data_IF_180833368111
#
_entry.id   IF_180833368111
#
_cell.length_a   1.000
_cell.length_b   1.000
_cell.length_c   1.000
_cell.angle_alpha   90.00
_cell.angle_beta   90.00
_cell.angle_gamma   90.00
#
_symmetry.space_group_name_H-M   'P 1'
#
loop_
_entity.id
_entity.type
_entity.pdbx_description
1 polymer ?
#
# COMPACT_ATOMS: atom_id res chain seq x y z
N UNK A 1 52.95 -20.48 23.47
CA UNK A 1 51.98 -19.92 24.67
C UNK A 1 51.38 -21.45 25.30
N UNK A 2 51.08 -21.28 26.78
CA UNK A 2 50.99 -22.56 26.71
C UNK A 2 49.87 -22.89 26.87
N UNK A 3 49.01 -24.36 26.10
CA UNK A 3 47.60 -24.66 26.30
C UNK A 3 47.20 -24.99 27.56
N UNK A 4 45.78 -23.87 27.09
CA UNK A 4 44.84 -23.73 28.46
C UNK A 4 44.40 -25.23 28.80
N UNK A 5 44.00 -25.97 29.68
CA UNK A 5 43.05 -26.44 29.84
C UNK A 5 41.69 -26.33 30.03
N UNK A 6 40.56 -26.95 29.91
CA UNK A 6 39.41 -26.80 29.61
C UNK A 6 38.76 -25.70 31.01
N UNK A 7 39.16 -26.23 31.80
CA UNK A 7 38.71 -26.07 33.71
C UNK A 7 39.72 -24.87 33.34
N UNK A 8 40.89 -24.33 32.85
CA UNK A 8 41.73 -22.83 33.06
C UNK A 8 40.12 -22.06 32.51
N UNK A 9 39.94 -22.35 31.20
CA UNK A 9 38.76 -21.33 30.48
C UNK A 9 37.92 -21.10 31.40
N UNK A 10 36.63 -21.88 31.81
CA UNK A 10 35.77 -22.22 32.57
C UNK A 10 36.05 -21.06 33.56
N UNK A 11 36.83 -20.78 33.97
CA UNK A 11 37.43 -20.45 35.22
C UNK A 11 37.47 -18.76 34.72
N UNK A 12 38.04 -18.44 33.79
CA UNK A 12 38.67 -17.48 33.24
C UNK A 12 37.49 -16.83 32.72
N UNK A 13 36.56 -17.18 31.82
CA UNK A 13 34.74 -17.23 31.84
C UNK A 13 34.14 -16.32 32.44
N UNK A 14 34.25 -17.20 33.68
CA UNK A 14 34.01 -17.09 34.95
C UNK A 14 34.13 -15.46 35.60
N UNK A 15 35.23 -15.13 35.71
CA UNK A 15 35.86 -13.76 35.88
C UNK A 15 36.03 -12.76 35.26
N UNK A 16 35.37 -13.23 33.99
CA UNK A 16 35.50 -12.46 33.04
C UNK A 16 34.19 -11.85 32.90
N UNK A 17 32.61 -12.57 33.29
CA UNK A 17 31.61 -12.22 33.85
C UNK A 17 31.31 -11.84 34.60
N UNK A 18 32.04 -11.65 36.55
CA UNK A 18 32.35 -10.93 36.62
C UNK A 18 33.05 -9.27 36.82
N UNK A 19 33.17 -8.98 36.01
CA UNK A 19 33.99 -7.99 35.45
C UNK A 19 33.47 -7.39 34.48
N UNK A 20 32.14 -7.97 33.91
CA UNK A 20 31.29 -7.08 33.14
C UNK A 20 31.87 -6.60 31.64
N UNK A 21 32.68 -7.60 31.25
CA UNK A 21 33.17 -7.34 30.13
C UNK A 21 31.94 -8.23 28.95
N UNK A 22 31.66 -7.87 27.75
CA UNK A 22 30.85 -8.52 26.79
C UNK A 22 31.67 -9.66 26.19
N UNK A 23 31.15 -10.46 25.94
CA UNK A 23 31.89 -12.18 25.24
C UNK A 23 31.10 -12.19 23.74
N UNK A 24 31.66 -12.42 23.02
CA UNK A 24 30.68 -12.98 21.78
C UNK A 24 30.99 -14.69 21.54
N UNK A 25 30.28 -15.22 20.93
CA UNK A 25 30.29 -16.67 20.92
C UNK A 25 31.24 -16.87 20.46
N UNK A 26 31.83 -15.74 18.89
CA UNK A 26 32.98 -16.32 18.13
C UNK A 26 34.09 -16.70 18.92
N UNK A 27 33.84 -15.92 20.33
CA UNK A 27 35.36 -15.63 20.66
C UNK A 27 35.79 -16.85 21.80
N UNK A 28 34.48 -17.04 22.17
CA UNK A 28 34.28 -18.73 23.00
C UNK A 28 35.05 -19.51 22.36
N UNK A 29 34.35 -19.95 20.67
CA UNK A 29 34.90 -20.92 20.26
C UNK A 29 35.96 -20.70 19.88
N UNK A 30 36.67 -19.83 19.16
CA UNK A 30 37.89 -19.87 18.88
C UNK A 30 39.13 -19.89 19.68
N UNK A 31 38.65 -19.75 21.21
CA UNK A 31 39.08 -20.32 22.40
C UNK A 31 39.25 -21.86 22.61
N UNK A 32 38.39 -22.57 22.12
CA UNK A 32 38.27 -23.86 22.09
C UNK A 32 38.52 -24.35 21.23
N UNK A 33 38.53 -23.68 20.25
CA UNK A 33 39.29 -24.93 18.48
C UNK A 33 40.38 -25.41 18.66
N UNK A 34 41.88 -24.91 19.52
CA UNK A 34 42.50 -25.45 20.12
C UNK A 34 42.22 -27.00 21.45
N UNK A 35 41.92 -27.49 21.50
CA UNK A 35 40.63 -28.51 22.16
C UNK A 35 40.81 -29.52 21.77
N UNK A 36 40.02 -29.78 19.77
CA UNK A 36 39.43 -30.80 18.92
C UNK A 36 38.03 -31.34 19.70
N UNK A 37 37.67 -30.31 20.62
CA UNK A 37 36.16 -31.34 21.28
C UNK A 37 35.11 -32.34 20.02
N UNK A 38 34.39 -32.76 20.64
CA UNK A 38 33.12 -33.54 19.44
C UNK A 38 32.21 -32.52 19.75
N UNK A 39 31.30 -32.44 18.80
CA UNK A 39 29.94 -31.54 18.68
C UNK A 39 29.26 -31.90 20.22
N UNK A 40 28.75 -32.57 20.57
CA UNK A 40 28.01 -33.30 21.70
C UNK A 40 29.30 -32.56 22.66
N UNK A 41 29.96 -32.09 23.09
CA UNK A 41 31.08 -31.65 24.10
C UNK A 41 31.15 -30.22 23.93
N UNK A 42 31.15 -29.77 22.75
CA UNK A 42 30.49 -28.39 22.29
C UNK A 42 29.58 -27.82 23.28
N UNK A 43 28.40 -28.59 22.49
CA UNK A 43 27.20 -28.57 23.34
C UNK A 43 26.94 -28.44 24.72
N UNK A 44 27.68 -29.37 25.68
CA UNK A 44 27.41 -29.14 27.30
C UNK A 44 27.84 -28.39 27.12
N UNK A 45 29.30 -27.69 26.76
CA UNK A 45 30.02 -26.49 26.96
C UNK A 45 29.27 -25.22 26.84
N UNK A 46 28.67 -25.37 26.49
CA UNK A 46 27.74 -23.89 25.64
C UNK A 46 26.11 -24.48 26.48
N UNK A 47 25.79 -25.91 26.96
CA UNK A 47 24.68 -25.65 28.10
C UNK A 47 25.53 -25.09 29.34
N UNK A 48 26.50 -25.50 29.44
CA UNK A 48 27.63 -25.07 30.80
C UNK A 48 27.55 -23.48 31.15
N UNK A 49 27.64 -22.83 29.75
CA UNK A 49 27.67 -21.34 29.59
C UNK A 49 26.48 -20.62 30.31
N UNK A 50 25.70 -21.16 29.72
CA UNK A 50 24.02 -21.12 29.71
C UNK A 50 23.52 -20.72 31.15
N UNK A 51 23.87 -22.27 31.90
CA UNK A 51 23.82 -22.24 33.14
C UNK A 51 24.59 -21.83 34.17
N UNK A 52 25.38 -20.95 34.00
CA UNK A 52 26.37 -20.03 34.72
C UNK A 52 26.09 -18.79 34.71
N UNK A 53 25.22 -18.41 33.50
CA UNK A 53 24.65 -16.63 33.81
C UNK A 53 26.13 -15.89 31.97
N UNK A 54 26.69 -17.22 31.70
CA UNK A 54 27.35 -15.91 30.81
C UNK A 54 26.41 -15.88 29.42
N UNK A 55 26.33 -14.43 29.08
CA UNK A 55 25.91 -13.82 28.11
C UNK A 55 26.17 -13.99 26.77
N UNK A 56 26.24 -14.78 26.03
CA UNK A 56 26.80 -14.60 24.49
C UNK A 56 25.73 -14.12 23.70
N UNK A 57 26.38 -13.02 22.78
CA UNK A 57 25.75 -12.73 21.69
C UNK A 57 25.63 -13.39 21.10
N UNK A 58 24.67 -14.01 20.30
CA UNK A 58 24.25 -15.02 19.05
C UNK A 58 23.83 -14.28 17.91
N UNK A 59 24.92 -14.49 17.03
CA UNK A 59 24.23 -14.67 15.69
C UNK A 59 23.43 -15.27 15.68
N UNK A 60 22.27 -14.81 14.89
CA UNK A 60 21.05 -16.16 14.81
C UNK A 60 20.83 -16.47 13.81
N UNK A 61 21.32 -17.81 13.38
CA UNK A 61 20.94 -18.48 12.55
C UNK A 61 19.87 -18.76 12.14
N UNK A 62 19.39 -18.21 11.02
CA UNK A 62 17.75 -17.57 10.54
C UNK A 62 16.39 -18.84 10.49
N UNK A 63 16.79 -19.47 10.99
CA UNK A 63 15.85 -21.13 10.65
C UNK A 63 15.44 -21.57 11.65
N UNK A 64 14.74 -20.92 12.75
CA UNK A 64 14.14 -21.45 14.40
C UNK A 64 13.61 -19.80 14.69
N UNK A 65 11.77 -19.89 14.45
CA UNK A 65 10.81 -19.24 15.39
C UNK A 65 9.45 -19.88 14.22
N UNK A 66 9.33 -21.21 14.15
CA UNK A 66 8.06 -21.58 13.59
C UNK A 66 6.72 -21.28 15.22
N UNK A 67 5.87 -20.47 15.47
CA UNK A 67 4.72 -20.79 16.11
C UNK A 67 3.38 -19.77 15.60
N UNK A 68 2.61 -20.53 14.49
CA UNK A 68 1.19 -20.11 14.67
C UNK A 68 0.50 -19.49 14.66
N UNK A 69 -0.19 -19.06 13.69
CA UNK A 69 -2.01 -18.82 13.45
C UNK A 69 -2.05 -17.36 14.21
N UNK A 70 -1.67 -16.29 12.71
CA UNK A 70 -2.68 -15.25 12.76
C UNK A 70 -1.91 -14.68 11.62
N UNK A 71 -2.87 -14.98 10.41
CA UNK A 71 -2.86 -14.77 9.10
C UNK A 71 -1.82 -14.76 7.96
N UNK A 72 -1.41 -15.73 7.63
CA UNK A 72 -0.27 -15.77 6.39
C UNK A 72 0.15 -14.11 5.87
N UNK A 73 1.62 -14.20 5.66
CA UNK A 73 2.31 -13.44 5.34
C UNK A 73 3.20 -14.03 5.48
N UNK A 74 4.02 -14.56 3.82
CA UNK A 74 4.64 -15.49 3.68
C UNK A 74 6.42 -14.39 3.95
N UNK A 75 7.02 -14.97 4.80
CA UNK A 75 7.91 -14.47 5.25
C UNK A 75 9.12 -14.24 4.29
N UNK A 76 9.06 -14.88 3.34
CA UNK A 76 9.53 -14.37 1.69
C UNK A 76 9.03 -13.12 1.23
N UNK A 77 7.96 -12.25 1.33
CA UNK A 77 8.02 -11.10 1.42
C UNK A 77 8.36 -9.74 2.15
N UNK A 78 8.71 -10.43 3.23
CA UNK A 78 9.19 -9.50 4.16
C UNK A 78 10.79 -9.11 3.71
N UNK A 79 11.57 -10.07 3.40
CA UNK A 79 12.91 -10.14 3.15
C UNK A 79 13.01 -9.29 1.78
N UNK A 80 12.27 -9.52 0.69
CA UNK A 80 12.88 -9.05 -0.25
C UNK A 80 12.23 -7.68 -1.18
N UNK A 81 11.84 -6.79 -0.25
CA UNK A 81 11.22 -5.45 -0.66
C UNK A 81 12.42 -4.80 -1.41
N UNK A 82 13.24 -4.91 -1.99
CA UNK A 82 14.58 -4.08 -2.77
C UNK A 82 15.07 -2.89 -1.62
N UNK A 83 15.37 -4.23 -0.53
CA UNK A 83 16.91 -4.18 0.58
C UNK A 83 18.17 -4.20 -0.41
N UNK A 84 18.68 -3.38 -0.96
CA UNK A 84 20.00 -3.26 -1.61
C UNK A 84 20.69 -4.58 -0.67
N UNK A 85 21.32 -5.29 -0.63
CA UNK A 85 22.24 -6.01 0.12
C UNK A 85 23.44 -5.56 0.13
N UNK A 86 23.28 -3.94 0.94
CA UNK A 86 24.66 -3.17 1.42
C UNK A 86 24.60 -3.38 2.84
N UNK A 87 24.97 -4.86 2.98
CA UNK A 87 25.24 -5.28 4.32
C UNK A 87 26.94 -4.64 4.95
N UNK A 88 26.94 -3.69 5.04
CA UNK A 88 28.24 -3.08 5.23
C UNK A 88 27.97 -1.84 6.66
N UNK A 89 28.13 -2.34 8.08
CA UNK A 89 28.24 -1.58 8.90
C UNK A 89 27.38 -0.55 9.50
N UNK A 90 26.71 -1.08 10.23
CA UNK A 90 25.57 -0.51 11.45
C UNK A 90 26.65 0.83 11.97
N UNK A 91 27.80 0.61 12.29
CA UNK A 91 28.59 1.86 12.98
C UNK A 91 28.44 2.72 11.98
N UNK A 92 28.76 2.48 10.84
CA UNK A 92 28.59 3.69 9.81
C UNK A 92 27.40 4.68 9.09
N UNK A 93 26.48 3.71 9.27
CA UNK A 93 25.08 4.77 9.65
C UNK A 93 24.93 5.44 11.11
N UNK A 94 25.54 5.29 11.73
CA UNK A 94 25.43 5.51 13.24
C UNK A 94 26.29 7.48 13.08
N UNK A 95 27.01 6.97 12.65
CA UNK A 95 27.99 8.52 12.05
C UNK A 95 27.42 9.13 11.35
N UNK A 96 26.55 8.37 9.85
CA UNK A 96 26.20 9.51 8.90
C UNK A 96 24.86 10.12 9.51
N UNK A 97 24.05 9.48 10.60
CA UNK A 97 23.35 10.15 11.35
C UNK A 97 23.18 11.06 12.30
N UNK A 98 24.73 10.87 12.60
CA UNK A 98 25.17 12.25 13.69
C UNK A 98 25.65 13.57 12.83
N UNK A 99 25.92 13.16 11.45
CA UNK A 99 26.68 14.28 10.58
C UNK A 99 25.30 14.69 10.31
N UNK A 100 24.19 14.07 9.79
CA UNK A 100 23.09 14.79 8.92
C UNK A 100 22.72 15.70 10.05
N UNK A 101 22.32 15.08 11.38
CA UNK A 101 22.11 16.00 12.22
C UNK A 101 22.75 17.26 12.65
N UNK A 102 24.13 17.17 12.49
CA UNK A 102 25.02 18.22 12.96
C UNK A 102 24.86 19.75 11.75
N UNK A 103 24.67 18.89 10.89
CA UNK A 103 24.35 20.12 9.54
C UNK A 103 23.21 20.36 9.45
N UNK A 104 21.86 19.89 9.90
CA UNK A 104 20.88 20.12 9.96
C UNK A 104 20.47 21.18 11.58
N UNK A 105 21.37 20.76 12.41
CA UNK A 105 21.12 21.47 13.70
C UNK A 105 21.22 23.50 13.49
N UNK A 106 22.30 23.98 12.17
CA UNK A 106 22.94 24.72 12.29
C UNK A 106 21.86 25.80 11.50
N UNK A 107 20.54 25.63 10.70
CA UNK A 107 19.69 26.48 9.75
C UNK A 107 18.64 26.80 9.93
N UNK A 108 18.58 27.79 10.23
CA UNK A 108 16.56 28.15 10.52
C UNK A 108 15.86 27.89 9.91
N UNK A 109 14.83 26.80 9.78
CA UNK A 109 13.77 26.45 8.69
C UNK A 109 13.16 25.96 9.57
N UNK A 110 11.84 26.88 8.49
CA UNK A 110 10.39 26.59 8.65
C UNK A 110 9.91 24.95 8.38
N UNK A 111 10.88 23.93 7.96
CA UNK A 111 10.43 22.89 7.77
C UNK A 111 9.90 21.89 9.06
N UNK A 112 8.56 21.45 8.12
CA UNK A 112 8.05 20.48 9.57
C UNK A 112 8.68 19.79 9.98
N UNK A 113 9.95 18.86 8.64
CA UNK A 113 10.61 17.65 8.60
C UNK A 113 11.48 17.91 9.97
N UNK A 114 12.35 19.14 9.54
CA UNK A 114 13.49 19.68 10.16
C UNK A 114 13.27 19.94 11.88
N UNK A 115 12.43 20.21 12.11
CA UNK A 115 11.37 20.88 13.26
C UNK A 115 10.86 19.17 14.36
N UNK A 116 10.65 17.92 13.37
CA UNK A 116 10.48 17.02 14.50
C UNK A 116 11.56 16.43 14.67
N UNK A 117 12.69 16.37 13.00
CA UNK A 117 14.01 15.37 13.67
C UNK A 117 14.82 16.33 14.86
N UNK A 118 14.48 17.48 14.78
CA UNK A 118 15.59 18.16 16.52
C UNK A 118 14.53 17.92 17.76
N UNK A 119 12.89 17.23 17.61
CA UNK A 119 12.37 17.49 19.33
C UNK A 119 12.83 15.73 19.17
N UNK A 120 12.94 14.93 18.23
CA UNK A 120 13.35 13.25 18.75
C UNK A 120 14.99 13.20 18.91
N UNK A 121 15.89 14.19 18.63
CA UNK A 121 17.13 14.03 19.04
C UNK A 121 17.61 14.34 20.19
N UNK A 122 16.24 15.11 20.97
CA UNK A 122 16.78 15.49 22.53
C UNK A 122 16.47 14.24 23.70
N UNK A 123 15.85 13.75 23.22
CA UNK A 123 15.41 12.31 24.43
C UNK A 123 17.00 11.33 24.02
N UNK A 124 17.62 11.18 25.47
CA UNK A 124 18.98 10.24 24.68
C UNK A 124 18.71 8.71 24.61
N UNK A 125 19.30 8.21 24.45
CA UNK A 125 19.69 6.62 23.61
C UNK A 125 19.30 5.80 25.40
N UNK A 126 18.70 4.65 25.37
CA UNK A 126 18.52 3.23 26.23
C UNK A 126 19.26 2.81 26.10
N UNK A 127 19.67 2.69 27.45
CA UNK A 127 20.97 1.11 27.21
C UNK A 127 20.10 0.52 27.73
N UNK A 128 20.82 -1.27 27.21
CA UNK A 128 20.04 -2.33 27.11
C UNK A 128 19.22 -2.70 28.70
N UNK A 129 20.15 -2.56 29.57
CA UNK A 129 19.57 -2.72 31.08
C UNK A 129 18.40 -1.67 31.46
N UNK A 130 18.23 -0.80 31.09
CA UNK A 130 17.02 0.55 30.84
C UNK A 130 16.31 -0.28 30.03
N UNK A 131 16.16 -0.93 29.16
CA UNK A 131 14.91 -1.32 28.52
C UNK A 131 14.57 -2.33 29.25
N UNK A 132 15.36 -3.20 29.58
CA UNK A 132 14.55 -4.29 30.36
C UNK A 132 13.83 -4.03 31.37
N UNK A 133 14.20 -2.80 32.32
CA UNK A 133 13.87 -2.03 33.52
C UNK A 133 12.23 -1.43 33.05
N UNK A 134 12.32 -0.84 32.11
CA UNK A 134 11.20 -0.55 31.27
C UNK A 134 10.10 -0.92 30.58
N UNK A 135 10.73 -2.08 29.98
CA UNK A 135 9.88 -3.20 29.48
C UNK A 135 9.10 -4.09 30.23
N UNK A 136 10.16 -4.18 31.69
CA UNK A 136 9.07 -4.48 33.08
C UNK A 136 8.04 -3.89 33.86
N UNK A 137 7.95 -2.23 33.28
CA UNK A 137 6.89 -1.59 34.07
C UNK A 137 6.26 -1.62 33.09
N UNK A 138 6.65 -1.56 32.00
CA UNK A 138 5.35 -1.97 30.77
C UNK A 138 4.40 -2.87 30.96
N UNK A 139 5.00 -3.98 31.11
CA UNK A 139 3.96 -5.21 32.13
C UNK A 139 3.12 -5.34 32.80
N UNK A 140 3.60 -4.19 33.81
CA UNK A 140 3.02 -3.74 35.04
C UNK A 140 1.34 -2.73 34.51
N UNK A 141 1.60 -2.90 33.36
CA UNK A 141 0.46 -1.08 33.18
C UNK A 141 1.22 0.07 33.20
N UNK A 142 2.73 0.54 33.19
CA UNK A 142 2.79 1.54 33.27
C UNK A 142 3.14 2.26 32.03
N UNK A 143 1.58 3.40 31.91
CA UNK A 143 1.92 3.94 30.37
C UNK A 143 3.05 5.36 30.63
N UNK A 144 3.23 5.14 31.51
CA UNK A 144 4.51 6.45 30.78
C UNK A 144 5.55 6.11 30.46
N UNK A 145 5.91 4.34 31.17
CA UNK A 145 6.71 3.90 30.63
C UNK A 145 6.94 3.59 29.43
N UNK A 146 5.94 3.45 28.68
CA UNK A 146 5.13 3.00 27.66
C UNK A 146 5.88 4.27 26.25
N UNK A 147 5.23 5.27 27.45
CA UNK A 147 5.83 6.50 26.21
C UNK A 147 7.25 6.57 26.16
N UNK A 148 7.81 6.71 27.79
CA UNK A 148 9.25 6.66 27.67
C UNK A 148 9.86 5.41 26.34
N UNK A 149 9.80 4.55 26.51
CA UNK A 149 10.28 3.64 25.35
C UNK A 149 9.79 4.05 23.59
N UNK A 150 8.59 4.47 23.46
CA UNK A 150 8.46 4.95 22.03
C UNK A 150 9.32 6.23 22.18
N UNK A 151 9.20 6.88 23.06
CA UNK A 151 10.09 8.49 22.49
C UNK A 151 11.50 7.86 22.47
N UNK A 152 12.31 7.45 23.16
CA UNK A 152 13.69 6.86 22.99
C UNK A 152 14.32 6.31 21.47
N UNK A 153 12.83 5.83 21.26
CA UNK A 153 12.89 4.76 19.68
C UNK A 153 12.56 5.58 18.46
N UNK A 154 12.26 6.47 18.35
CA UNK A 154 11.72 7.27 17.52
C UNK A 154 13.05 7.61 16.32
N UNK A 155 14.10 7.72 16.98
CA UNK A 155 14.99 7.66 15.95
C UNK A 155 15.56 6.43 15.05
N UNK A 156 14.94 5.54 15.37
CA UNK A 156 15.26 3.85 14.96
C UNK A 156 13.90 4.32 13.37
N UNK A 157 12.79 5.15 13.57
CA UNK A 157 11.88 4.75 12.81
C UNK A 157 12.05 5.52 11.60
N UNK A 158 12.83 6.48 11.89
CA UNK A 158 13.44 7.59 10.75
C UNK A 158 14.79 7.06 10.09
N UNK A 159 15.50 6.33 10.34
CA UNK A 159 16.33 5.41 10.19
C UNK A 159 16.31 4.32 9.22
N UNK A 160 15.07 3.02 9.67
CA UNK A 160 14.22 2.93 8.51
C UNK A 160 13.31 3.20 7.70
N UNK A 161 12.45 4.00 7.35
CA UNK A 161 11.64 5.14 6.67
C UNK A 161 12.48 5.61 5.69
N UNK A 162 14.10 6.32 5.76
CA UNK A 162 14.89 6.89 5.00
C UNK A 162 15.19 5.81 3.82
N UNK A 163 14.78 4.50 3.96
CA UNK A 163 14.99 3.84 2.59
C UNK A 163 13.72 3.47 2.00
N UNK A 164 12.41 4.07 2.45
CA UNK A 164 11.45 4.01 1.54
C UNK A 164 11.19 5.14 1.01
N UNK A 165 11.79 6.39 0.93
CA UNK A 165 11.36 7.48 0.30
C UNK A 165 11.08 7.39 -0.80
N UNK A 166 10.48 8.08 -1.76
CA UNK A 166 10.39 8.70 -3.32
C UNK A 166 9.37 7.50 -3.57
N UNK A 167 9.22 6.11 -2.82
CA UNK A 167 7.69 5.57 -3.56
C UNK A 167 6.50 5.70 -3.42
N UNK A 168 5.79 6.94 -3.30
CA UNK A 168 4.64 7.58 -3.39
C UNK A 168 4.34 8.43 -2.48
N UNK A 169 4.59 8.09 -0.79
CA UNK A 169 4.45 8.72 0.02
C UNK A 169 5.26 9.50 0.67
N UNK A 170 4.56 10.64 1.09
CA UNK A 170 5.79 12.05 2.13
C UNK A 170 6.61 11.11 2.94
N UNK A 171 7.31 11.67 3.46
CA UNK A 171 8.31 11.29 4.20
C UNK A 171 8.32 11.43 5.69
N UNK A 172 6.92 12.33 5.95
CA UNK A 172 6.71 12.52 7.17
C UNK A 172 5.43 11.68 7.39
N UNK A 173 5.07 11.12 6.65
CA UNK A 173 3.64 9.96 6.82
C UNK A 173 4.42 8.55 6.75
N UNK A 174 5.47 8.30 6.14
CA UNK A 174 6.30 6.99 6.23
C UNK A 174 6.50 7.20 7.84
N UNK A 175 7.02 7.73 8.10
CA UNK A 175 7.87 8.26 9.49
C UNK A 175 6.51 8.02 10.19
N UNK A 176 5.33 8.77 10.24
CA UNK A 176 4.15 8.03 11.03
C UNK A 176 3.70 6.62 11.12
N UNK A 177 3.31 6.25 9.85
CA UNK A 177 3.13 4.85 9.79
C UNK A 177 3.99 4.00 10.50
N UNK A 178 5.30 4.56 9.98
CA UNK A 178 6.06 3.55 11.18
C UNK A 178 6.11 3.81 12.74
N UNK A 179 5.60 5.01 13.24
CA UNK A 179 5.50 5.15 14.22
C UNK A 179 4.55 4.24 15.47
N UNK A 180 3.37 4.22 14.14
CA UNK A 180 2.44 3.31 14.59
C UNK A 180 2.71 1.84 14.76
N UNK A 181 3.93 1.21 13.51
CA UNK A 181 4.34 0.08 13.83
C UNK A 181 4.84 0.22 14.64
N UNK A 182 5.99 1.25 15.52
CA UNK A 182 6.88 1.11 16.86
C UNK A 182 6.13 1.11 18.21
N UNK A 183 4.91 2.01 18.54
CA UNK A 183 4.25 1.58 19.19
C UNK A 183 3.38 0.09 19.19
N UNK A 184 2.99 -0.57 18.60
CA UNK A 184 2.81 -1.77 18.31
C UNK A 184 3.84 -2.97 18.56
N UNK A 185 4.88 -2.67 18.42
CA UNK A 185 5.99 -3.10 18.68
C UNK A 185 6.45 -3.19 20.35
N UNK A 186 6.09 -1.64 20.72
CA UNK A 186 6.40 -1.48 22.32
C UNK A 186 5.46 -2.15 23.11
N UNK A 187 3.89 -2.36 22.57
CA UNK A 187 2.98 -3.24 23.22
C UNK A 187 2.88 -5.17 23.39
N UNK A 188 4.00 -5.46 22.45
CA UNK A 188 4.19 -6.87 22.28
C UNK A 188 5.43 -7.10 22.78
N UNK A 189 6.28 -6.14 22.86
CA UNK A 189 7.57 -6.95 22.99
C UNK A 189 8.18 -7.76 24.64
N UNK A 190 8.66 -8.72 24.54
CA UNK A 190 8.88 -9.57 25.96
C UNK A 190 10.23 -9.38 25.93
N UNK A 191 10.75 -8.77 27.10
CA UNK A 191 12.12 -8.53 27.30
C UNK A 191 12.41 -9.90 28.17
N UNK A 192 12.19 -10.88 28.24
CA UNK A 192 12.44 -12.55 29.15
C UNK A 192 13.29 -12.73 27.86
N UNK A 193 12.84 -12.70 26.53
CA UNK A 193 13.02 -13.61 25.41
C UNK A 193 14.84 -13.10 25.33
N UNK A 194 15.58 -12.05 25.99
CA UNK A 194 16.92 -11.58 26.30
C UNK A 194 17.40 -10.98 24.81
N UNK A 195 16.69 -10.86 24.13
CA UNK A 195 16.62 -10.00 22.58
C UNK A 195 16.70 -8.37 22.76
N UNK A 196 17.44 -7.78 22.04
CA UNK A 196 17.62 -6.31 21.74
C UNK A 196 16.20 -5.73 21.36
N UNK A 197 15.72 -4.23 21.94
CA UNK A 197 14.00 -4.07 21.60
C UNK A 197 14.52 -3.81 19.84
N UNK A 198 15.46 -2.94 19.65
CA UNK A 198 15.51 -2.67 18.27
C UNK A 198 15.51 -3.74 17.15
N UNK A 199 16.26 -4.88 17.43
CA UNK A 199 15.33 -6.29 16.24
C UNK A 199 13.86 -6.88 15.79
N UNK A 200 13.41 -6.76 17.37
CA UNK A 200 12.02 -6.79 17.23
C UNK A 200 11.48 -5.65 16.65
N UNK A 201 11.44 -4.29 17.02
CA UNK A 201 10.83 -2.89 16.67
C UNK A 201 11.11 -3.07 14.99
N UNK A 202 11.98 -3.22 14.72
CA UNK A 202 12.59 -3.08 13.51
C UNK A 202 11.45 -3.99 12.33
N UNK A 203 11.08 -4.93 12.60
CA UNK A 203 9.64 -5.59 11.85
C UNK A 203 8.81 -5.02 12.15
N UNK A 204 8.36 -4.42 13.04
CA UNK A 204 6.95 -4.15 12.93
C UNK A 204 6.81 -2.35 12.62
N UNK A 205 8.13 -2.06 12.25
CA UNK A 205 8.31 -0.47 12.07
C UNK A 205 8.05 -0.96 10.34
N UNK A 206 8.81 -1.79 9.99
CA UNK A 206 9.13 -2.35 8.53
C UNK A 206 7.71 -2.87 7.97
N UNK A 207 6.72 -3.58 8.09
CA UNK A 207 6.06 -3.78 7.58
C UNK A 207 4.70 -3.22 8.23
N UNK A 208 4.54 -2.31 9.19
CA UNK A 208 3.55 -0.88 8.96
C UNK A 208 4.02 0.01 7.67
N UNK A 209 5.40 1.16 7.68
CA UNK A 209 5.83 0.99 6.77
C UNK A 209 5.03 0.49 5.20
N UNK A 210 5.21 -0.57 4.84
CA UNK A 210 5.47 -1.33 3.64
C UNK A 210 3.79 -1.37 3.88
N UNK A 211 3.06 -1.82 4.53
CA UNK A 211 1.45 -1.74 4.08
C UNK A 211 0.83 -0.42 3.84
N UNK A 212 1.15 0.57 5.13
CA UNK A 212 1.25 1.87 4.61
C UNK A 212 1.50 2.19 2.75
N UNK A 213 2.35 2.27 2.36
CA UNK A 213 2.77 2.35 1.21
C UNK A 213 1.47 1.87 0.20
N UNK A 214 1.38 0.13 0.22
CA UNK A 214 0.46 -0.62 -0.40
C UNK A 214 -0.71 -0.22 -0.29
N UNK A 215 -1.22 0.43 0.71
CA UNK A 215 -2.89 0.79 1.15
C UNK A 215 -2.76 2.23 0.27
N UNK A 216 -2.11 3.22 0.61
CA UNK A 216 -1.78 4.78 0.48
C UNK A 216 -0.77 5.24 -0.28
N UNK A 217 0.07 4.71 -1.40
CA UNK A 217 0.83 5.65 -2.11
C UNK A 217 0.32 5.28 -3.06
N UNK A 218 -0.61 5.25 -4.03
CA UNK A 218 -1.71 4.99 -5.14
C UNK A 218 -2.84 6.28 -4.95
N UNK A 219 -2.73 7.07 -5.95
CA UNK A 219 -4.07 7.64 -6.42
C UNK A 219 -5.35 6.62 -6.33
N UNK A 220 -5.81 5.77 -7.02
CA UNK A 220 -6.55 4.78 -7.09
C UNK A 220 -6.00 3.61 -6.57
N UNK A 221 -6.35 3.27 -5.12
CA UNK A 221 -6.20 2.16 -4.46
C UNK A 221 -5.82 0.56 -4.95
N UNK A 222 -5.15 0.14 -4.95
CA UNK A 222 -5.06 -1.50 -5.23
C UNK A 222 -4.68 -2.40 -3.85
N UNK A 223 -5.34 -3.69 -3.94
CA UNK A 223 -5.10 -4.39 -2.93
C UNK A 223 -3.83 -5.16 -2.42
N UNK A 224 -3.42 -5.44 -1.29
CA UNK A 224 -2.10 -5.61 -0.82
C UNK A 224 -1.55 -6.96 -1.90
N UNK A 225 -2.35 -7.78 -2.07
CA UNK A 225 -2.01 -9.05 -2.77
C UNK A 225 -1.48 -8.95 -4.27
N UNK A 226 -2.08 -7.47 -5.04
CA UNK A 226 -1.86 -7.60 -6.14
C UNK A 226 -0.60 -6.45 -5.97
N UNK A 227 -0.18 -5.50 -5.37
CA UNK A 227 1.03 -5.07 -5.37
C UNK A 227 2.04 -6.08 -5.05
N UNK A 228 1.95 -6.89 -3.81
CA UNK A 228 2.54 -8.02 -4.19
C UNK A 228 3.18 -8.61 -5.48
N UNK A 229 2.15 -9.32 -6.22
CA UNK A 229 2.05 -9.64 -7.32
C UNK A 229 2.97 -8.45 -8.24
N UNK A 230 2.80 -7.55 -8.30
CA UNK A 230 3.57 -6.46 -9.36
C UNK A 230 4.85 -6.12 -9.03
N UNK A 231 5.53 -6.69 -7.53
CA UNK A 231 6.97 -6.01 -7.17
C UNK A 231 6.94 -7.33 -7.60
N UNK A 232 6.16 -8.67 -7.14
CA UNK A 232 7.17 -9.67 -7.74
C UNK A 232 7.54 -9.85 -9.26
N UNK A 233 6.96 -9.98 -9.96
CA UNK A 233 6.39 -9.61 -11.56
C UNK A 233 7.73 -8.26 -11.89
N UNK A 234 7.92 -7.05 -11.13
CA UNK A 234 8.89 -6.21 -11.42
C UNK A 234 10.48 -6.45 -11.36
N UNK A 235 10.46 -7.96 -10.07
CA UNK A 235 11.77 -8.20 -9.81
C UNK A 235 12.19 -9.52 -11.03
N UNK A 236 11.26 -10.45 -11.00
CA UNK A 236 11.68 -11.21 -12.03
C UNK A 236 11.74 -10.77 -13.48
N UNK A 237 11.18 -9.63 -14.01
CA UNK A 237 11.37 -8.84 -15.25
C UNK A 237 12.73 -8.07 -15.24
N UNK A 238 13.13 -7.82 -14.18
CA UNK A 238 14.47 -7.34 -13.70
C UNK A 238 15.50 -8.38 -14.10
N UNK A 239 15.33 -9.18 -13.18
CA UNK A 239 16.45 -10.49 -13.83
C UNK A 239 16.65 -10.68 -14.86
N UNK A 240 15.27 -11.01 -15.89
CA UNK A 240 14.92 -11.76 -16.84
C UNK A 240 15.60 -10.58 -17.85
N UNK A 241 15.62 -9.23 -17.53
CA UNK A 241 16.12 -8.43 -18.55
C UNK A 241 17.57 -8.24 -18.27
N UNK A 242 18.10 -8.45 -17.31
CA UNK A 242 19.73 -9.43 -17.08
C UNK A 242 20.35 -10.20 -17.80
N UNK A 243 19.38 -11.22 -17.50
CA UNK A 243 19.86 -13.04 -18.13
C UNK A 243 19.65 -12.33 -19.64
N UNK A 244 19.10 -11.76 -20.25
CA UNK A 244 18.40 -11.70 -21.67
C UNK A 244 19.23 -10.47 -22.70
N UNK A 245 19.41 -9.76 -21.74
CA UNK A 245 19.95 -8.07 -22.25
C UNK A 245 18.88 -7.15 -23.08
N UNK A 246 17.63 -7.56 -23.02
CA UNK A 246 16.46 -7.04 -23.48
C UNK A 246 15.36 -7.29 -22.67
N UNK A 247 14.52 -6.41 -22.87
CA UNK A 247 13.01 -6.28 -22.10
C UNK A 247 12.59 -8.14 -22.45
N UNK A 248 12.06 -8.49 -21.13
CA UNK A 248 11.18 -9.47 -21.17
C UNK A 248 9.41 -9.36 -22.19
N UNK A 249 9.22 -10.09 -22.51
CA UNK A 249 7.77 -10.36 -23.23
C UNK A 249 7.08 -11.35 -22.07
N UNK A 250 6.22 -10.60 -21.97
CA UNK A 250 5.12 -11.21 -21.24
C UNK A 250 4.56 -12.79 -20.93
N UNK A 251 5.14 -13.48 -22.10
CA UNK A 251 4.90 -15.18 -22.13
C UNK A 251 6.14 -15.84 -21.32
N UNK A 252 7.63 -14.92 -21.43
CA UNK A 252 8.58 -15.27 -21.00
C UNK A 252 8.58 -15.24 -19.18
N UNK A 253 7.99 -13.74 -18.83
CA UNK A 253 7.69 -13.34 -17.52
C UNK A 253 6.98 -14.75 -17.10
N UNK A 254 5.51 -14.85 -17.51
CA UNK A 254 4.70 -15.57 -16.78
C UNK A 254 4.95 -17.10 -17.38
N UNK A 255 5.99 -17.76 -17.69
CA UNK A 255 6.69 -18.88 -17.34
C UNK A 255 7.68 -18.77 -16.64
N UNK A 256 8.57 -18.15 -16.36
CA UNK A 256 9.69 -17.75 -14.97
C UNK A 256 8.28 -17.01 -13.40
N UNK A 257 7.44 -17.20 -13.83
CA UNK A 257 6.52 -17.07 -12.57
C UNK A 257 5.99 -18.49 -12.21
N UNK A 258 5.67 -19.47 -12.54
CA UNK A 258 5.37 -20.89 -12.16
C UNK A 258 4.32 -20.65 -11.71
N UNK A 259 3.23 -20.37 -11.43
CA UNK A 259 2.03 -19.80 -10.51
C UNK A 259 0.93 -20.28 -11.44
N UNK A 260 1.07 -20.62 -12.53
CA UNK A 260 -0.41 -20.61 -13.22
C UNK A 260 -0.64 -19.37 -13.83
N UNK A 261 0.11 -18.81 -14.05
CA UNK A 261 0.07 -17.12 -14.26
C UNK A 261 0.35 -17.56 -16.00
N UNK A 262 -1.37 -17.08 -16.34
CA UNK A 262 -0.95 -16.84 -18.00
C UNK A 262 -0.53 -15.16 -18.59
N UNK A 263 -0.43 -15.59 -19.91
CA UNK A 263 1.01 -14.12 -20.37
C UNK A 263 -0.55 -13.10 -20.36
N UNK A 264 -1.80 -13.55 -20.61
CA UNK A 264 -2.56 -12.48 -20.57
C UNK A 264 -2.48 -11.37 -19.50
N UNK A 265 -3.06 -12.09 -18.47
CA UNK A 265 -2.55 -11.81 -17.00
C UNK A 265 -1.73 -11.21 -16.32
N UNK A 266 -0.54 -11.88 -16.80
CA UNK A 266 0.25 -10.46 -17.04
C UNK A 266 0.32 -9.23 -18.23
N UNK A 267 -0.53 -9.59 -19.10
CA UNK A 267 -0.91 -7.99 -19.98
C UNK A 267 -1.40 -7.49 -18.81
N UNK A 268 -2.51 -7.78 -17.90
CA UNK A 268 -3.66 -7.53 -17.19
C UNK A 268 -3.35 -6.64 -15.84
N UNK A 269 -2.14 -7.33 -15.12
CA UNK A 269 -1.39 -6.49 -14.28
C UNK A 269 -0.45 -5.43 -14.50
N UNK A 270 0.46 -5.77 -15.78
CA UNK A 270 1.04 -4.54 -16.33
C UNK A 270 0.14 -3.23 -16.42
N UNK A 271 -1.03 -3.49 -17.00
CA UNK A 271 -2.06 -2.38 -17.45
C UNK A 271 -2.23 -1.47 -15.95
N UNK A 272 -2.30 -2.42 -14.72
CA UNK A 272 -2.69 -2.15 -13.59
C UNK A 272 -2.13 -1.51 -12.89
N UNK A 273 -0.57 -2.12 -13.54
CA UNK A 273 0.69 -1.18 -12.47
C UNK A 273 0.99 0.17 -13.05
N UNK A 274 0.30 0.67 -14.03
CA UNK A 274 0.49 1.75 -14.82
C UNK A 274 0.04 3.59 -13.83
N UNK A 275 0.86 4.43 -13.57
CA UNK A 275 0.50 5.34 -12.41
C UNK A 275 -0.37 6.57 -13.22
N UNK A 276 -1.60 7.22 -12.95
CA UNK A 276 -2.16 7.99 -13.37
C UNK A 276 -1.10 9.29 -13.79
N UNK A 277 -1.28 10.20 -14.83
CA UNK A 277 -0.67 11.40 -15.69
C UNK A 277 -1.51 12.15 -15.02
N UNK A 278 -0.90 13.60 -14.60
CA UNK A 278 -1.42 14.56 -14.23
C UNK A 278 -2.32 15.34 -15.74
N UNK A 279 -3.34 16.35 -15.79
CA UNK A 279 -4.21 16.62 -16.85
C UNK A 279 -3.20 17.73 -16.84
N UNK A 280 -2.73 18.11 -16.19
CA UNK A 280 -1.83 19.94 -15.92
C UNK A 280 -0.28 19.06 -16.49
N UNK A 281 -0.35 18.20 -16.83
CA UNK A 281 1.28 17.96 -17.50
C UNK A 281 1.52 18.53 -18.75
N UNK A 282 2.19 19.54 -18.77
CA UNK A 282 2.69 20.23 -20.47
C UNK A 282 2.68 19.38 -21.62
N UNK A 283 2.68 19.69 -22.53
CA UNK A 283 2.85 18.62 -24.04
C UNK A 283 3.02 19.47 -25.09
N UNK A 284 4.45 18.96 -25.16
CA UNK A 284 4.77 20.18 -26.37
C UNK A 284 6.34 21.01 -25.35
N UNK A 285 6.61 21.21 -26.47
CA UNK A 285 8.31 22.58 -26.12
C UNK A 285 7.37 24.14 -25.75
N UNK A 286 6.27 23.82 -25.73
CA UNK A 286 5.23 25.36 -25.35
C UNK A 286 4.74 25.00 -23.88
N UNK A 287 4.88 26.00 -23.15
CA UNK A 287 4.18 25.85 -21.78
C UNK A 287 2.73 25.74 -21.69
N UNK A 288 2.26 25.88 -22.84
CA UNK A 288 0.68 27.32 -22.95
C UNK A 288 -0.11 25.87 -23.18
N UNK A 289 0.17 24.45 -23.85
CA UNK A 289 -0.36 23.18 -24.45
C UNK A 289 -0.10 22.52 -22.43
N UNK A 290 -1.78 21.50 -22.25
CA UNK A 290 -1.68 20.60 -21.57
C UNK A 290 -2.52 20.06 -21.75
N UNK A 291 -2.03 18.21 -21.12
CA UNK A 291 -2.86 17.17 -21.95
C UNK A 291 -3.99 17.07 -21.38
N UNK A 292 -5.02 17.69 -20.50
CA UNK A 292 -6.33 18.25 -20.38
C UNK A 292 -7.01 18.84 -21.81
N UNK A 293 -6.23 19.82 -22.27
CA UNK A 293 -6.99 20.38 -23.55
C UNK A 293 -7.09 19.48 -24.30
N UNK A 294 -6.54 18.43 -24.52
CA UNK A 294 -6.68 17.43 -25.82
C UNK A 294 -7.99 16.23 -25.18
N UNK A 295 -8.16 16.53 -24.11
CA UNK A 295 -9.28 15.60 -23.52
C UNK A 295 -11.07 15.37 -23.95
N UNK A 296 -10.99 15.12 -25.04
CA UNK A 296 -12.58 15.57 -25.67
C UNK A 296 -14.01 15.19 -24.93
N UNK A 297 -14.76 15.99 -24.20
CA UNK A 297 -16.27 15.63 -23.40
C UNK A 297 -16.79 14.62 -24.55
N UNK A 298 -16.82 13.22 -24.61
CA UNK A 298 -17.89 12.40 -24.97
C UNK A 298 -19.61 12.60 -24.60
N UNK A 299 -19.27 12.90 -23.26
CA UNK A 299 -21.12 13.48 -22.98
C UNK A 299 -21.36 15.02 -23.31
N UNK A 300 -20.64 15.68 -23.85
CA UNK A 300 -20.78 17.13 -24.30
C UNK A 300 -21.73 16.74 -25.65
N UNK A 301 -23.38 17.04 -25.56
CA UNK A 301 -24.09 17.32 -26.79
C UNK A 301 -23.62 18.33 -27.91
N UNK A 302 -23.35 17.86 -29.11
CA UNK A 302 -22.93 19.12 -29.88
C UNK A 302 -24.21 19.67 -30.47
N UNK A 303 -23.59 21.15 -30.45
CA UNK A 303 -24.50 22.16 -31.09
C UNK A 303 -25.65 21.54 -31.82
N UNK A 304 -25.19 20.59 -32.70
CA UNK A 304 -26.15 20.38 -33.85
C UNK A 304 -27.12 19.63 -33.49
N UNK A 305 -26.43 18.55 -32.58
CA UNK A 305 -27.22 17.71 -31.87
C UNK A 305 -28.74 17.67 -31.15
N UNK A 306 -27.98 19.24 -30.08
CA UNK A 306 -29.33 20.26 -29.29
C UNK A 306 -29.82 20.47 -29.86
N UNK A 307 -30.10 21.33 -31.22
CA UNK A 307 -30.66 21.88 -32.39
C UNK A 307 -31.65 21.00 -32.70
N UNK A 308 -31.18 19.87 -32.87
CA UNK A 308 -32.04 18.72 -33.93
C UNK A 308 -32.92 18.35 -32.86
N UNK A 309 -32.67 18.26 -31.44
CA UNK A 309 -33.58 17.88 -30.37
C UNK A 309 -34.70 18.71 -30.47
N UNK A 310 -34.06 19.94 -30.23
CA UNK A 310 -35.47 20.97 -30.37
C UNK A 310 -36.10 21.11 -31.17
N UNK A 311 -35.65 20.81 -32.52
CA UNK A 311 -36.25 20.94 -33.71
C UNK A 311 -37.55 20.01 -33.75
N UNK A 312 -37.09 18.70 -33.27
CA UNK A 312 -37.79 17.44 -33.36
C UNK A 312 -38.95 17.75 -32.23
N UNK A 313 -38.78 18.31 -31.28
CA UNK A 313 -39.93 18.40 -30.08
C UNK A 313 -40.78 19.49 -30.38
N UNK A 314 -40.53 20.30 -31.49
CA UNK A 314 -41.66 21.35 -31.89
C UNK A 314 -42.12 20.47 -32.69
N UNK A 315 -41.80 19.62 -33.81
CA UNK A 315 -42.13 19.21 -34.78
C UNK A 315 -43.36 18.11 -34.35
N UNK A 316 -42.56 17.40 -33.20
CA UNK A 316 -43.77 16.89 -32.30
C UNK A 316 -44.71 17.07 -31.57
N UNK A 317 -44.35 18.87 -31.19
CA UNK A 317 -45.90 19.16 -30.94
C UNK A 317 -46.39 19.85 -31.69
N UNK A 318 -45.98 20.34 -32.52
CA UNK A 318 -47.08 20.42 -33.65
C UNK A 318 -47.65 19.67 -34.38
N UNK A 319 -47.34 18.50 -34.85
CA UNK A 319 -48.42 17.41 -35.10
C UNK A 319 -49.20 16.83 -33.82
N UNK A 320 -48.95 16.86 -32.55
CA UNK A 320 -49.21 16.33 -31.77
C UNK A 320 -50.97 17.55 -31.29
N UNK A 321 -50.73 18.70 -31.78
CA UNK A 321 -51.92 19.65 -31.85
C UNK A 321 -52.78 19.56 -33.00
N UNK A 322 -52.99 18.03 -33.98
CA UNK A 322 -53.50 17.99 -34.79
C UNK A 322 -54.36 17.21 -34.54
N UNK A 323 -54.22 16.53 -33.57
CA UNK A 323 -54.86 14.87 -32.43
C UNK A 323 -56.24 16.21 -31.66
N UNK A 324 -57.04 14.96 -31.52
CA UNK A 324 -58.20 16.07 -30.38
C UNK A 324 -56.98 16.05 -29.08
N UNK A 325 -57.67 17.00 -27.92
CA UNK A 325 -57.23 17.52 -26.65
C UNK A 325 -57.28 16.57 -25.99
N UNK A 326 -58.23 14.91 -26.13
CA UNK A 326 -58.23 13.51 -25.39
C UNK A 326 -56.98 12.91 -25.64
N UNK A 327 -56.92 12.94 -27.22
CA UNK A 327 -55.60 12.11 -27.77
C UNK A 327 -54.47 12.45 -27.33
N UNK A 328 -54.45 13.71 -27.30
CA UNK A 328 -53.10 14.37 -27.26
C UNK A 328 -52.45 14.10 -25.85
N UNK A 329 -53.44 14.43 -24.56
CA UNK A 329 -53.24 14.23 -23.75
C UNK A 329 -52.73 12.59 -23.10
N UNK A 330 -53.74 11.76 -23.44
CA UNK A 330 -53.53 10.12 -23.47
C UNK A 330 -52.06 10.20 -24.19
N UNK A 331 -51.42 10.53 -24.63
CA UNK A 331 -49.91 10.09 -25.53
C UNK A 331 -48.90 11.00 -24.82
N UNK A 332 -49.34 11.69 -24.24
CA UNK A 332 -47.98 13.12 -23.53
C UNK A 332 -48.29 11.98 -22.18
N UNK A 333 -49.38 11.67 -21.29
CA UNK A 333 -49.11 10.77 -20.64
C UNK A 333 -48.52 9.75 -20.03
N UNK A 334 -48.79 9.17 -21.16
CA UNK A 334 -48.47 7.51 -21.75
C UNK A 334 -46.81 7.91 -22.22
N UNK A 335 -46.28 8.54 -22.82
CA UNK A 335 -45.41 8.71 -23.17
C UNK A 335 -44.28 9.41 -22.39
N UNK A 336 -44.87 10.07 -21.45
CA UNK A 336 -43.88 10.98 -20.37
C UNK A 336 -43.37 12.17 -20.98
N UNK A 337 -44.05 12.52 -22.04
CA UNK A 337 -43.32 14.11 -23.17
C UNK A 337 -43.39 15.08 -22.34
N UNK A 338 -44.37 15.33 -21.07
CA UNK A 338 -44.11 16.61 -20.04
C UNK A 338 -43.51 16.48 -19.17
N UNK A 339 -43.64 15.16 -18.55
CA UNK A 339 -43.24 15.12 -17.08
C UNK A 339 -41.35 14.22 -17.35
N UNK A 340 -41.43 13.50 -18.25
CA UNK A 340 -40.36 12.47 -18.36
C UNK A 340 -40.61 11.10 -17.77
N UNK A 341 -41.59 10.79 -17.45
CA UNK A 341 -42.63 9.60 -16.71
C UNK A 341 -43.31 9.07 -17.48
N UNK A 342 -43.01 7.39 -18.15
CA UNK A 342 -43.82 6.78 -18.77
C UNK A 342 -44.89 6.11 -17.86
N UNK A 343 -46.55 6.47 -17.68
CA UNK A 343 -47.59 6.19 -17.45
C UNK A 343 -47.97 4.70 -17.71
N UNK A 344 -48.27 4.16 -17.29
CA UNK A 344 -49.21 2.36 -17.53
C UNK A 344 -50.93 3.08 -18.32
N UNK A 345 -50.99 1.91 -18.92
CA UNK A 345 -52.59 2.46 -19.21
C UNK A 345 -53.67 2.16 -18.42
N UNK A 346 -53.33 1.62 -16.94
CA UNK A 346 -54.47 1.97 -16.03
C UNK A 346 -54.32 2.74 -15.27
N UNK A 347 -53.06 3.37 -14.84
CA UNK A 347 -52.79 5.12 -14.42
C UNK A 347 -53.08 5.84 -15.29
N UNK A 348 -53.41 6.12 -16.69
CA UNK A 348 -53.72 7.16 -17.67
C UNK A 348 -55.33 6.92 -17.42
N UNK A 349 -56.09 5.54 -17.31
CA UNK A 349 -56.90 5.14 -17.19
C UNK A 349 -57.92 5.89 -15.31
N UNK A 350 -57.08 6.12 -15.06
CA UNK A 350 -57.52 6.69 -13.55
C UNK A 350 -57.78 7.80 -13.49
N UNK A 351 -56.67 8.65 -13.99
CA UNK A 351 -56.22 9.90 -14.13
C UNK A 351 -57.95 10.71 -15.42
N UNK A 352 -58.38 9.48 -16.26
CA UNK A 352 -59.04 10.01 -17.10
C UNK A 352 -60.82 9.54 -17.36
N UNK A 353 -60.92 8.70 -15.98
CA UNK A 353 -61.71 8.04 -15.24
C UNK A 353 -62.91 7.13 -16.85
N UNK A 354 -61.39 6.66 -17.47
CA UNK A 354 -61.99 5.27 -18.21
C UNK A 354 -61.22 4.20 -18.02
N UNK A 355 -61.85 3.04 -18.43
CA UNK A 355 -61.39 1.82 -18.59
C UNK A 355 -60.08 1.25 -19.17
N UNK A 356 -59.43 0.75 -18.57
CA UNK A 356 -57.56 0.33 -19.38
C UNK A 356 -57.65 0.26 -20.71
N UNK A 357 -58.67 -0.36 -21.50
CA UNK A 357 -58.87 -0.97 -22.74
C UNK A 357 -59.39 -0.01 -23.65
N UNK A 358 -60.17 1.17 -23.05
CA UNK A 358 -60.52 1.97 -23.77
C UNK A 358 -59.02 3.31 -23.66
N UNK A 359 -58.74 3.50 -22.81
CA UNK A 359 -57.21 4.16 -22.99
C UNK A 359 -56.10 3.50 -24.33
N UNK A 360 -56.37 2.62 -24.08
CA UNK A 360 -55.47 1.23 -25.58
C UNK A 360 -55.88 1.71 -26.64
N UNK A 361 -57.63 1.85 -26.54
CA UNK A 361 -58.46 2.15 -28.28
C UNK A 361 -58.62 3.22 -28.74
N UNK A 362 -57.94 4.23 -27.75
CA UNK A 362 -57.55 5.61 -27.83
C UNK A 362 -56.26 5.93 -28.52
N UNK A 363 -55.43 5.19 -28.09
CA UNK A 363 -54.16 5.46 -28.63
C UNK A 363 -53.70 4.70 -29.54
N UNK A 364 -54.52 3.59 -30.10
CA UNK A 364 -54.05 3.37 -31.31
C UNK A 364 -55.01 3.71 -32.32
N UNK A 365 -56.09 4.62 -32.27
CA UNK A 365 -56.63 5.36 -33.04
C UNK A 365 -55.67 7.04 -32.95
N UNK A 366 -55.05 7.38 -32.24
CA UNK A 366 -54.25 8.33 -32.02
C UNK A 366 -53.22 8.16 -33.04
N UNK A 367 -52.53 7.21 -32.48
CA UNK A 367 -51.00 6.79 -33.50
C UNK A 367 -51.65 6.45 -34.75
N UNK A 368 -52.57 5.30 -34.93
CA UNK A 368 -53.28 5.34 -36.59
C UNK A 368 -53.36 6.92 -37.46
N UNK A 369 -53.97 8.00 -36.56
CA UNK A 369 -54.07 9.70 -37.31
C UNK A 369 -52.37 9.86 -37.36
N UNK A 370 -51.61 9.97 -36.72
CA UNK A 370 -50.50 10.14 -37.03
C UNK A 370 -49.58 9.24 -38.04
N UNK A 371 -49.83 7.90 -38.04
CA UNK A 371 -49.44 7.44 -39.25
C UNK A 371 -49.60 7.81 -40.52
N UNK A 372 -50.62 8.71 -40.80
CA UNK A 372 -50.61 9.63 -42.44
C UNK A 372 -49.88 10.09 -43.01
N UNK A 373 -49.56 9.70 -44.37
CA UNK A 373 -48.43 10.19 -44.98
C UNK A 373 -47.94 11.57 -45.06
N UNK A 374 -48.79 12.11 -44.77
CA UNK A 374 -48.49 13.70 -44.60
C UNK A 374 -47.91 14.31 -43.21
N UNK A 375 -48.32 13.19 -42.28
CA UNK A 375 -47.61 13.89 -40.66
C UNK A 375 -46.38 12.82 -40.36
N UNK A 376 -46.26 11.52 -41.36
CA UNK A 376 -45.06 10.80 -40.76
C UNK A 376 -43.75 11.21 -41.37
N UNK A 377 -44.07 11.64 -43.12
CA UNK A 377 -43.11 12.73 -43.47
C UNK A 377 -42.07 13.60 -42.79
N UNK A 378 -42.84 14.33 -42.09
CA UNK A 378 -42.29 15.67 -41.58
C UNK A 378 -41.16 15.00 -40.15
N UNK A 379 -41.82 14.20 -39.50
CA UNK A 379 -41.10 13.57 -38.54
C UNK A 379 -39.80 12.13 -39.06
N UNK A 380 -39.80 11.60 -40.67
CA UNK A 380 -39.45 10.81 -40.94
C UNK A 380 -38.03 11.11 -41.25
N UNK A 381 -37.40 12.40 -41.56
CA UNK A 381 -36.43 12.93 -41.40
C UNK A 381 -35.23 13.57 -40.44
N UNK A 382 -36.16 12.99 -38.94
CA UNK A 382 -35.62 13.01 -37.79
C UNK A 382 -34.99 11.71 -37.40
N UNK A 383 -35.74 10.29 -38.18
CA UNK A 383 -35.56 9.21 -37.47
C UNK A 383 -34.04 8.58 -38.28
N UNK A 384 -33.46 9.18 -39.10
CA UNK A 384 -32.48 8.68 -40.38
C UNK A 384 -31.11 9.48 -39.45
N UNK A 385 -31.41 10.13 -38.51
CA UNK A 385 -30.43 11.06 -37.73
C UNK A 385 -30.35 11.03 -36.10
N UNK A 386 -30.69 10.04 -36.21
CA UNK A 386 -30.81 8.91 -34.62
C UNK A 386 -30.35 7.82 -34.71
#
# INVERSE_FOLDING_TARGET
MAKKDLETIKNELLKKTSDEEDITQDEVLKEIEHLNLTEDEIDDFLQWTKDNGVILDDELDDDDILLSDEEDIDEEDIENLDLDEDEEDDEDNEKELYRVYADISSIKTNDPVKMYLKEIGVVPLLKAHEEREIAARIKEGDEVAKDELITANLRLVVAIAKKYVGRGLLFLDLIQEGNLGLVKAVEKFDHTKGFKFSTYATWWIRQAITRAIADQARTIRIPVHMVETINKLTRISRQLVQELGREATAEEIAEKMGNNMTADRVREIQRIALEPVSLESPIGEEDDSHLGDFIEDKQAISPEEFASRELLKDEINAVLSTLTDREKNVLELRFGLIDGKTRTLEEVGKEFNVTRERIRQIEAKAIRKLRSRSKSNRLKDFVDKI
#
